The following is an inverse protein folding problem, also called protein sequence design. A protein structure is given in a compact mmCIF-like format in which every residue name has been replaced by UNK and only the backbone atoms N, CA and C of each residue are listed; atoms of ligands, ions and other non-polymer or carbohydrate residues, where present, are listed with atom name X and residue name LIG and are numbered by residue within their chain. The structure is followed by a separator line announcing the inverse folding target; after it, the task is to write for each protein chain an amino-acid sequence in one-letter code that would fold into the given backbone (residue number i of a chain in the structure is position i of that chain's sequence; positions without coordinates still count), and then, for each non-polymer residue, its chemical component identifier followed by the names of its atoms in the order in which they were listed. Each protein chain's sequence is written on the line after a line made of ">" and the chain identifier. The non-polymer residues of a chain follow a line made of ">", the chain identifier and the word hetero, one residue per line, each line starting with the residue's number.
data_IF_620045750747
#
_entry.id   IF_620045750747
#
_cell.length_a   1.000
_cell.length_b   1.000
_cell.length_c   1.000
_cell.angle_alpha   90.00
_cell.angle_beta   90.00
_cell.angle_gamma   90.00
#
_symmetry.space_group_name_H-M   'P 1'
#
loop_
_entity.id
_entity.type
_entity.pdbx_description
1 polymer ?
#
# COMPACT_ATOMS: atom_id res chain seq x y z
N UNK A 1 -3.59 3.27 -14.08
CA UNK A 1 -2.14 2.65 -13.11
C UNK A 1 -2.91 3.10 -11.57
N UNK A 2 -2.41 2.42 -10.60
CA UNK A 2 -1.92 1.96 -9.32
C UNK A 2 -0.74 2.01 -8.65
N UNK A 3 -0.82 2.97 -7.43
CA UNK A 3 0.29 3.23 -6.65
C UNK A 3 0.38 2.36 -4.99
N UNK A 4 1.62 1.88 -4.70
CA UNK A 4 1.57 1.44 -3.56
C UNK A 4 2.87 2.95 -2.72
N UNK A 5 2.14 3.01 -1.97
CA UNK A 5 3.22 4.76 -1.52
C UNK A 5 3.60 4.13 0.14
N UNK A 6 4.69 4.10 0.47
CA UNK A 6 5.40 3.78 1.58
C UNK A 6 6.04 4.30 2.54
N UNK A 7 5.46 5.39 3.19
CA UNK A 7 5.89 6.56 4.05
C UNK A 7 6.45 6.02 5.65
N UNK A 8 8.00 6.12 5.32
CA UNK A 8 9.32 5.73 6.40
C UNK A 8 9.19 6.94 7.04
N UNK A 9 10.85 6.90 7.72
CA UNK A 9 11.63 8.17 8.49
C UNK A 9 12.30 8.70 7.45
N UNK A 10 12.89 7.76 6.33
CA UNK A 10 13.57 8.47 5.13
C UNK A 10 12.82 9.08 3.88
N UNK A 11 11.31 8.92 3.90
CA UNK A 11 10.63 9.81 3.22
C UNK A 11 10.01 8.80 2.37
N UNK A 12 9.03 9.10 1.29
CA UNK A 12 8.05 8.68 0.78
C UNK A 12 8.18 7.59 -0.55
N UNK A 13 8.55 6.39 -0.62
CA UNK A 13 8.62 5.40 -1.81
C UNK A 13 7.58 5.05 -2.75
N UNK A 14 7.43 5.39 -3.70
CA UNK A 14 6.30 5.67 -4.65
C UNK A 14 6.68 3.89 -5.85
N UNK A 15 5.55 2.80 -5.57
CA UNK A 15 5.80 1.71 -6.81
C UNK A 15 4.72 2.17 -7.49
N UNK A 16 4.54 2.29 -8.65
CA UNK A 16 3.35 2.26 -10.10
C UNK A 16 3.30 0.74 -10.43
N UNK A 17 2.02 -0.03 -10.44
CA UNK A 17 1.74 -1.19 -11.16
C UNK A 17 0.65 -0.96 -11.97
N UNK A 18 0.69 -1.90 -13.22
CA UNK A 18 -0.25 -1.84 -14.10
C UNK A 18 -1.58 -2.94 -13.35
N UNK A 19 -2.92 -2.43 -13.47
CA UNK A 19 -3.50 -3.47 -12.93
C UNK A 19 -4.23 -4.49 -13.84
N UNK A 20 -3.78 -4.22 -14.85
CA UNK A 20 -3.75 -4.70 -16.15
C UNK A 20 -2.95 -6.49 -16.36
N UNK A 21 -1.93 -5.82 -15.85
CA UNK A 21 -0.74 -6.61 -16.21
C UNK A 21 -0.51 -7.70 -14.83
N UNK A 22 -0.60 -9.07 -14.70
CA UNK A 22 -0.38 -9.49 -13.99
C UNK A 22 0.09 -9.99 -13.50
N UNK A 23 1.45 -9.84 -13.83
CA UNK A 23 2.38 -9.79 -13.48
C UNK A 23 2.92 -8.43 -12.52
N UNK A 24 2.59 -7.56 -13.11
CA UNK A 24 2.98 -6.33 -11.76
C UNK A 24 1.74 -6.48 -10.82
N UNK A 25 0.76 -6.97 -10.82
CA UNK A 25 -0.17 -7.40 -9.73
C UNK A 25 0.02 -8.12 -9.16
N UNK A 26 1.05 -9.08 -9.04
CA UNK A 26 1.71 -10.20 -8.17
C UNK A 26 2.61 -9.58 -7.36
N UNK A 27 3.43 -9.02 -8.42
CA UNK A 27 4.75 -8.50 -7.33
C UNK A 27 4.02 -7.09 -6.43
N UNK A 28 2.90 -6.59 -6.53
CA UNK A 28 2.26 -5.13 -5.94
C UNK A 28 1.42 -6.10 -4.34
N UNK A 29 1.17 -7.29 -4.81
CA UNK A 29 0.69 -8.14 -3.79
C UNK A 29 1.54 -8.38 -2.51
N UNK A 30 2.52 -9.28 -3.14
CA UNK A 30 3.76 -9.31 -2.98
C UNK A 30 4.06 -8.57 -1.59
N UNK A 31 4.51 -7.63 -2.55
CA UNK A 31 5.31 -6.00 -1.74
C UNK A 31 4.40 -5.53 -0.71
N UNK A 32 3.01 -5.69 -0.87
CA UNK A 32 1.79 -5.74 0.03
C UNK A 32 2.24 -6.36 1.57
N UNK A 33 2.23 -7.66 1.44
CA UNK A 33 2.41 -8.98 2.39
C UNK A 33 3.64 -8.78 2.88
N UNK A 34 5.26 -8.10 1.99
CA UNK A 34 6.40 -8.17 2.94
C UNK A 34 5.57 -6.84 3.66
N UNK A 35 5.06 -6.24 3.14
CA UNK A 35 5.23 -4.64 4.12
C UNK A 35 4.44 -4.81 5.61
N UNK A 36 3.12 -5.23 5.46
CA UNK A 36 2.51 -5.69 6.26
C UNK A 36 3.15 -6.70 7.57
N UNK A 37 3.47 -7.37 7.04
CA UNK A 37 4.28 -8.57 7.68
C UNK A 37 5.21 -7.87 8.73
N UNK A 38 6.04 -6.64 8.14
CA UNK A 38 6.56 -6.14 8.59
C UNK A 38 6.44 -5.04 9.87
N UNK A 39 5.38 -5.15 9.51
CA UNK A 39 5.01 -4.31 10.82
C UNK A 39 3.84 -2.60 9.99
N UNK A 40 4.11 -2.84 8.59
CA UNK A 40 3.32 -1.76 8.62
C UNK A 40 1.71 -1.19 8.44
N UNK A 41 0.88 -0.53 8.49
CA UNK A 41 -0.42 -0.46 8.41
C UNK A 41 -0.66 0.18 7.04
N UNK A 42 -1.69 -0.65 6.01
CA UNK A 42 -2.23 0.03 4.92
C UNK A 42 -3.36 0.43 5.29
N UNK A 43 -3.76 1.32 4.20
CA UNK A 43 -5.18 2.32 3.81
C UNK A 43 -4.51 2.05 2.59
N UNK A 44 -6.16 2.31 2.02
CA UNK A 44 -6.61 3.09 0.61
C UNK A 44 -6.91 4.24 0.92
N UNK A 45 -6.98 4.63 -0.07
CA UNK A 45 -7.63 5.77 -0.75
C UNK A 45 -8.45 6.09 -1.73
N UNK A 46 -9.97 6.49 -0.92
CA UNK A 46 -10.61 6.17 -2.13
C UNK A 46 -11.24 7.65 -3.23
N UNK A 47 -10.93 8.66 -2.19
CA UNK A 47 -11.53 9.64 -2.51
C UNK A 47 -10.66 11.04 -1.55
N UNK A 48 -10.73 12.05 -2.01
CA UNK A 48 -10.51 13.55 -1.09
C UNK A 48 -10.70 13.17 0.40
N UNK A 49 -9.37 12.85 0.91
CA UNK A 49 -9.49 12.71 2.57
C UNK A 49 -10.18 11.58 2.96
N UNK A 50 -10.09 10.32 2.29
CA UNK A 50 -10.99 9.26 2.67
C UNK A 50 -9.89 8.40 2.86
N UNK A 51 -9.41 7.84 3.70
CA UNK A 51 -8.97 6.47 3.63
C UNK A 51 -9.52 5.55 4.70
N UNK A 52 -9.13 4.26 3.84
CA UNK A 52 -9.43 3.04 4.60
C UNK A 52 -8.64 1.79 4.89
N UNK A 53 -8.22 1.40 6.33
CA UNK A 53 -7.36 0.69 7.06
C UNK A 53 -7.63 -0.80 5.80
N UNK A 54 -7.41 -1.45 5.47
CA UNK A 54 -7.20 -2.73 4.90
C UNK A 54 -6.48 -3.63 5.53
N UNK A 55 -6.77 -4.99 5.45
CA UNK A 55 -5.72 -6.01 5.96
C UNK A 55 -5.70 -7.18 4.36
N UNK A 56 -6.34 -6.86 3.86
CA UNK A 56 -5.72 -7.81 2.30
C UNK A 56 -5.59 -6.84 1.34
N UNK A 57 -4.39 -7.46 0.46
CA UNK A 57 -4.68 -6.13 -1.21
C UNK A 57 -5.45 -6.36 -1.98
N UNK A 58 -6.10 -5.24 -1.79
CA UNK A 58 -6.91 -4.71 -3.17
C UNK A 58 -6.21 -3.78 -4.28
N UNK A 59 -6.39 -4.33 -5.39
CA UNK A 59 -5.39 -4.24 -7.29
C UNK A 59 -6.06 -2.76 -7.45
N UNK A 60 -7.82 -2.86 -7.28
CA UNK A 60 -8.20 -2.08 -7.68
C UNK A 60 -8.26 -0.58 -7.34
N UNK A 61 -7.81 -0.36 -5.86
CA UNK A 61 -7.14 0.79 -5.02
C UNK A 61 -6.31 1.51 -5.97
N UNK A 62 -6.53 2.85 -6.49
CA UNK A 62 -5.54 3.77 -6.89
C UNK A 62 -4.24 3.75 -6.37
N UNK A 63 -4.65 4.28 -5.20
CA UNK A 63 -3.15 4.60 -4.29
C UNK A 63 -3.91 3.42 -2.89
N UNK A 64 -2.67 3.00 -2.30
CA UNK A 64 -2.27 1.98 -1.36
C UNK A 64 -1.29 2.70 -0.24
N UNK A 65 -1.48 3.05 0.47
CA UNK A 65 -0.08 4.01 1.57
C UNK A 65 -0.37 2.98 3.00
N UNK A 66 1.52 2.71 2.72
CA UNK A 66 1.99 1.97 3.90
C UNK A 66 2.32 2.95 4.88
N UNK A 67 2.04 2.74 6.22
CA UNK A 67 2.87 4.06 7.21
C UNK A 67 3.39 2.90 8.71
N UNK A 68 3.97 3.12 8.90
CA UNK A 68 4.80 2.85 10.51
C UNK A 68 3.71 2.80 11.01
N UNK A 69 3.59 1.40 11.95
CA UNK A 69 2.32 1.04 13.19
C UNK A 69 2.95 1.96 14.03
N UNK A 70 2.10 2.45 14.45
CA UNK A 70 2.43 3.19 15.92
C UNK A 70 2.56 2.01 16.67
N UNK A 71 3.17 1.99 17.84
CA UNK A 71 3.48 1.28 18.78
C UNK A 71 3.20 1.86 20.19
N UNK A 72 2.26 1.65 20.78
CA UNK A 72 2.65 2.08 22.26
C UNK A 72 1.75 3.29 22.36
N UNK A 73 1.51 3.22 22.66
CA UNK A 73 0.40 4.31 23.17
C UNK A 73 0.48 4.24 24.69
#
# INVERSE_FOLDING_TARGET
>A
MASLIVMDRTGDTRHTFDIQDRAEVEKAERRFRDLTGAGFTAAVRSGPGEQRVIRSFDPTAEETLFYPRLVGG
#
